data_IF_252654061387
#
_entry.id   IF_252654061387
#
_cell.length_a   1.000
_cell.length_b   1.000
_cell.length_c   1.000
_cell.angle_alpha   90.00
_cell.angle_beta   90.00
_cell.angle_gamma   90.00
#
_symmetry.space_group_name_H-M   'P 1'
#
loop_
_entity.id
_entity.type
_entity.pdbx_description
1 polymer ?
#
# COMPACT_ATOMS: atom_id res chain seq x y z
N UNK A 1 2.49 -21.37 24.48
CA UNK A 1 3.02 -21.04 22.81
C UNK A 1 2.83 -19.53 22.29
N UNK A 2 3.28 -18.90 22.56
CA UNK A 2 4.24 -17.86 21.74
C UNK A 2 3.46 -16.72 20.95
N UNK A 3 3.96 -15.75 21.28
CA UNK A 3 3.52 -14.20 20.56
C UNK A 3 3.77 -14.58 19.09
N UNK A 4 1.93 -14.98 18.81
CA UNK A 4 2.13 -15.04 17.04
C UNK A 4 2.48 -13.70 16.58
N UNK A 5 3.35 -14.03 15.63
CA UNK A 5 4.07 -12.76 14.57
C UNK A 5 3.59 -11.80 13.81
N UNK A 6 2.04 -11.61 14.15
CA UNK A 6 1.08 -10.64 13.41
C UNK A 6 1.25 -8.74 14.20
N UNK A 7 2.66 -8.75 14.61
CA UNK A 7 2.97 -7.48 15.26
C UNK A 7 3.61 -6.40 14.73
N UNK A 8 4.20 -6.90 13.69
CA UNK A 8 5.27 -6.65 12.69
C UNK A 8 4.58 -6.08 11.77
N UNK A 9 3.92 -5.39 10.93
CA UNK A 9 4.40 -3.35 10.96
C UNK A 9 5.46 -3.42 9.98
N UNK A 10 5.06 -3.01 9.23
CA UNK A 10 5.25 -2.19 7.66
C UNK A 10 4.47 -2.08 7.03
N UNK A 11 3.77 -1.39 6.68
CA UNK A 11 2.64 -0.70 5.49
C UNK A 11 2.53 -1.68 4.47
N UNK A 12 1.28 -2.81 4.84
CA UNK A 12 0.77 -3.93 3.99
C UNK A 12 -0.23 -3.71 3.52
N UNK A 13 -0.88 -4.23 2.27
CA UNK A 13 -1.85 -3.68 1.56
C UNK A 13 -3.29 -4.31 2.47
N UNK A 14 -4.31 -3.77 2.68
CA UNK A 14 -5.20 -3.71 3.50
C UNK A 14 -6.42 -5.33 2.86
N UNK A 15 -6.17 -5.18 1.49
CA UNK A 15 -6.66 -6.10 0.78
C UNK A 15 -6.44 -7.90 0.96
N UNK A 16 -4.39 -7.75 1.10
CA UNK A 16 -3.82 -9.02 0.21
C UNK A 16 -2.48 -9.29 1.65
N UNK A 17 -2.50 -8.25 2.63
CA UNK A 17 -1.69 -8.24 3.41
C UNK A 17 -0.57 -8.20 2.72
N UNK A 18 -0.19 -7.94 1.64
CA UNK A 18 1.24 -8.20 0.61
C UNK A 18 2.14 -6.80 0.38
N UNK A 19 3.03 -6.98 0.18
CA UNK A 19 4.09 -5.98 0.15
C UNK A 19 3.54 -4.50 -0.62
N UNK A 20 3.54 -3.51 -0.12
CA UNK A 20 3.77 -2.10 -1.00
C UNK A 20 4.63 -1.69 -1.46
N UNK A 21 5.02 -0.87 -2.46
CA UNK A 21 5.60 -0.51 -3.43
C UNK A 21 5.70 0.94 -2.76
N UNK A 22 6.47 1.45 -2.56
CA UNK A 22 6.42 3.14 -1.98
C UNK A 22 7.34 3.59 -3.73
N UNK A 23 6.71 4.68 -4.55
CA UNK A 23 7.27 5.08 -5.34
C UNK A 23 7.25 6.85 -4.97
N UNK A 24 8.58 7.30 -5.19
CA UNK A 24 8.36 8.73 -4.61
C UNK A 24 8.57 9.23 -6.06
N UNK A 25 8.90 9.08 -7.12
CA UNK A 25 9.23 9.97 -8.27
C UNK A 25 8.00 9.09 -9.33
N UNK A 26 8.17 9.89 -10.32
CA UNK A 26 7.84 11.33 -10.21
C UNK A 26 6.74 11.60 -9.80
N UNK A 27 6.09 11.49 -8.69
CA UNK A 27 4.99 11.64 -7.64
C UNK A 27 5.05 10.49 -7.01
N UNK A 28 4.34 10.80 -5.37
CA UNK A 28 4.47 9.71 -4.64
C UNK A 28 3.10 9.00 -4.71
N UNK A 29 3.08 7.96 -4.58
CA UNK A 29 2.41 6.61 -5.35
C UNK A 29 2.50 5.50 -4.31
N UNK A 30 1.90 4.99 -3.62
CA UNK A 30 2.04 3.28 -3.31
C UNK A 30 1.50 2.35 -4.47
N UNK A 31 2.42 1.25 -4.84
CA UNK A 31 1.72 0.17 -5.72
C UNK A 31 1.55 -1.14 -5.01
N UNK A 32 0.18 -1.69 -5.00
CA UNK A 32 0.64 -3.16 -4.80
C UNK A 32 0.43 -4.09 -5.63
N UNK A 33 1.82 -4.45 -6.42
CA UNK A 33 2.06 -5.74 -7.23
C UNK A 33 0.95 -6.67 -6.88
N UNK A 34 0.73 -7.11 -5.82
CA UNK A 34 -0.42 -8.15 -5.11
C UNK A 34 -1.82 -8.05 -5.83
N UNK A 35 -2.41 -6.75 -5.80
CA UNK A 35 -3.55 -6.46 -6.08
C UNK A 35 -3.49 -5.62 -7.32
N UNK A 36 -2.53 -5.74 -8.31
CA UNK A 36 -2.15 -4.07 -9.24
C UNK A 36 -3.32 -3.12 -9.30
N UNK A 37 -2.87 -2.43 -7.97
CA UNK A 37 -2.82 -1.22 -7.37
C UNK A 37 -2.11 -0.07 -7.01
N UNK A 38 -2.92 0.78 -7.35
CA UNK A 38 -1.82 2.14 -7.41
C UNK A 38 -2.36 2.70 -6.44
N UNK A 39 -2.10 3.43 -5.18
CA UNK A 39 -2.47 4.40 -4.86
C UNK A 39 -1.31 5.79 -4.56
N UNK A 40 -2.48 6.80 -5.12
CA UNK A 40 -1.65 8.10 -5.16
C UNK A 40 -1.09 8.54 -3.68
N UNK A 41 -0.33 9.74 -3.77
CA UNK A 41 -0.05 10.20 -2.54
C UNK A 41 -0.53 12.15 -3.14
N UNK A 42 -0.91 12.59 -2.56
CA UNK A 42 -1.25 13.88 -2.66
C UNK A 42 -1.31 14.96 -1.07
N UNK A 43 -0.37 15.68 -1.23
CA UNK A 43 -0.29 16.58 -0.05
C UNK A 43 -0.05 16.15 1.31
N UNK A 44 1.48 15.43 0.73
CA UNK A 44 1.74 13.95 1.72
C UNK A 44 0.73 13.22 2.21
N UNK A 45 -0.59 13.17 2.06
CA UNK A 45 -1.53 12.59 2.61
C UNK A 45 -1.69 11.38 1.21
N UNK A 46 -1.38 9.75 1.86
CA UNK A 46 -1.66 8.63 0.77
C UNK A 46 -3.33 8.71 0.90
N UNK A 47 -3.83 8.27 -0.27
CA UNK A 47 -4.91 8.11 -1.07
C UNK A 47 -5.29 6.89 -0.95
N UNK A 48 -5.27 5.94 0.38
CA UNK A 48 -5.58 4.57 0.42
C UNK A 48 -7.01 4.13 0.48
N UNK A 49 -7.99 5.06 -0.73
CA UNK A 49 -9.06 4.71 -0.61
C UNK A 49 -9.21 3.82 -2.13
N UNK A 50 -9.70 2.36 -1.91
CA UNK A 50 -9.99 1.57 -2.72
C UNK A 50 -10.81 1.74 -4.37
N UNK A 51 -11.32 2.54 -3.78
CA UNK A 51 -12.05 3.19 -5.03
C UNK A 51 -11.11 4.44 -5.88
N UNK A 52 -10.37 5.06 -5.51
CA UNK A 52 -9.73 5.84 -6.08
C UNK A 52 -8.45 5.09 -6.73
N UNK A 53 -8.30 4.11 -6.15
CA UNK A 53 -6.62 2.95 -6.71
C UNK A 53 -7.02 3.08 -8.01
N UNK A 54 -6.08 2.79 -8.76
CA UNK A 54 -6.19 2.51 -10.09
C UNK A 54 -5.62 1.50 -10.50
N UNK A 55 -6.32 0.72 -11.05
CA UNK A 55 -5.66 -0.58 -11.46
C UNK A 55 -4.37 -0.32 -12.53
N UNK A 56 -3.16 -1.86 -12.79
CA UNK A 56 -2.63 -1.35 -13.70
C UNK A 56 -2.01 -2.54 -14.73
#
# INVERSE_FOLDING_TARGET
MSLAPDLLGILVCPKCKGSLEHRTAPAEALVCHACRLIYAVEDDIPIMLIDEAKHF
#
